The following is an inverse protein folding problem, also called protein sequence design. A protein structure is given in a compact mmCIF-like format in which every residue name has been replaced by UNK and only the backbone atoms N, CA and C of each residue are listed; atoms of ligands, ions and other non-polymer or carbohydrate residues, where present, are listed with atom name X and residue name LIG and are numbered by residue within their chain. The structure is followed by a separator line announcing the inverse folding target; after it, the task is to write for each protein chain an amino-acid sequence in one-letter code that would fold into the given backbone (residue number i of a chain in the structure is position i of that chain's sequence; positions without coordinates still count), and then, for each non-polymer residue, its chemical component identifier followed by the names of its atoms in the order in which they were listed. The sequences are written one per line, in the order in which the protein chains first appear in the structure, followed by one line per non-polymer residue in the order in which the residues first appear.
data_IF_491237313146
#
_entry.id   IF_491237313146
#
_cell.length_a   1.000
_cell.length_b   1.000
_cell.length_c   1.000
_cell.angle_alpha   90.00
_cell.angle_beta   90.00
_cell.angle_gamma   90.00
#
_symmetry.space_group_name_H-M   'P 1'
#
loop_
_entity.id
_entity.type
_entity.pdbx_description
1 polymer ?
#
# COMPACT_ATOMS: atom_id res chain seq x y z
N UNK A 1 -67.55 -18.22 43.67
CA UNK A 1 -67.39 -18.33 42.55
C UNK A 1 -66.41 -18.30 41.59
N UNK A 2 -65.47 -19.43 41.39
CA UNK A 2 -64.63 -18.87 40.50
C UNK A 2 -64.96 -19.38 39.47
N UNK A 3 -64.77 -18.80 38.16
CA UNK A 3 -63.54 -19.52 36.86
C UNK A 3 -62.52 -18.68 36.42
N UNK A 4 -61.19 -19.24 36.55
CA UNK A 4 -60.98 -19.90 35.13
C UNK A 4 -60.09 -19.85 34.24
N UNK A 5 -58.89 -19.88 34.51
CA UNK A 5 -57.55 -19.39 33.37
C UNK A 5 -57.29 -19.58 32.21
N UNK A 6 -56.78 -18.96 31.32
CA UNK A 6 -56.08 -19.14 30.08
C UNK A 6 -54.97 -19.10 29.81
N UNK A 7 -54.06 -20.13 29.48
CA UNK A 7 -52.55 -19.63 29.22
C UNK A 7 -52.15 -18.93 28.12
N UNK A 8 -51.50 -17.91 28.08
CA UNK A 8 -51.27 -17.37 26.89
C UNK A 8 -49.91 -17.59 26.66
N UNK A 9 -49.30 -18.97 25.40
CA UNK A 9 -47.73 -19.05 25.44
C UNK A 9 -47.26 -18.21 24.46
N UNK A 10 -46.41 -17.55 25.06
CA UNK A 10 -45.28 -16.46 24.35
C UNK A 10 -44.51 -17.08 24.28
N UNK A 11 -43.97 -17.58 22.75
CA UNK A 11 -42.84 -17.93 22.28
C UNK A 11 -41.70 -17.10 22.63
N UNK A 12 -40.73 -17.24 23.56
CA UNK A 12 -39.21 -16.48 23.69
C UNK A 12 -38.40 -16.85 22.90
N UNK A 13 -38.43 -16.03 21.41
CA UNK A 13 -37.36 -16.81 20.53
C UNK A 13 -36.01 -16.08 21.53
N UNK A 14 -35.03 -16.94 22.10
CA UNK A 14 -34.01 -16.84 22.80
C UNK A 14 -32.47 -16.18 21.45
N UNK A 15 -32.63 -14.72 20.90
CA UNK A 15 -31.61 -14.39 20.84
C UNK A 15 -30.41 -15.25 21.52
N UNK A 16 -29.83 -16.21 20.44
CA UNK A 16 -28.70 -17.30 20.88
C UNK A 16 -27.23 -15.59 20.49
N UNK A 17 -26.90 -14.97 21.80
CA UNK A 17 -25.90 -14.30 21.97
C UNK A 17 -24.85 -14.79 20.83
N UNK A 18 -24.25 -14.72 19.67
CA UNK A 18 -22.86 -15.37 19.06
C UNK A 18 -22.03 -15.19 20.00
N UNK A 19 -21.53 -15.95 20.72
CA UNK A 19 -20.10 -16.06 21.27
C UNK A 19 -19.14 -16.14 20.29
N UNK A 20 -18.67 -14.81 20.25
CA UNK A 20 -17.48 -14.43 19.61
C UNK A 20 -16.27 -15.58 19.71
N UNK A 21 -15.70 -16.30 18.55
CA UNK A 21 -14.57 -16.92 18.76
C UNK A 21 -13.66 -16.67 19.73
N UNK A 22 -12.99 -17.02 20.77
CA UNK A 22 -11.89 -16.49 21.31
C UNK A 22 -10.87 -16.10 20.42
N UNK A 23 -10.43 -15.55 20.57
CA UNK A 23 -8.90 -14.85 19.70
C UNK A 23 -7.81 -15.92 19.92
N UNK A 24 -7.50 -16.48 18.85
CA UNK A 24 -6.34 -17.19 18.44
C UNK A 24 -5.24 -16.70 19.38
N UNK A 25 -4.69 -17.81 19.48
CA UNK A 25 -3.91 -17.67 20.42
C UNK A 25 -2.19 -17.00 19.79
N UNK A 26 -1.39 -16.51 20.13
CA UNK A 26 -0.35 -16.14 19.42
C UNK A 26 0.33 -17.41 19.01
N UNK A 27 0.81 -18.51 19.71
CA UNK A 27 1.14 -19.74 18.43
C UNK A 27 0.40 -19.53 17.58
N UNK A 28 -1.11 -19.63 18.35
CA UNK A 28 -1.52 -20.33 16.55
C UNK A 28 -1.77 -19.65 15.15
N UNK A 29 -1.27 -18.28 15.79
CA UNK A 29 -0.67 -17.02 14.57
C UNK A 29 0.47 -17.65 14.04
N UNK A 30 1.19 -18.21 14.94
CA UNK A 30 2.50 -18.55 13.85
C UNK A 30 2.35 -19.36 13.63
N UNK A 31 1.70 -20.58 14.03
CA UNK A 31 1.58 -22.12 13.31
C UNK A 31 1.00 -22.10 11.94
N UNK A 32 0.31 -20.81 11.86
CA UNK A 32 -0.90 -20.59 10.68
C UNK A 32 0.36 -20.18 9.82
N UNK A 33 0.80 -19.40 9.99
CA UNK A 33 2.25 -18.66 9.19
C UNK A 33 3.06 -19.77 8.27
N UNK A 34 3.34 -20.23 9.00
CA UNK A 34 5.19 -21.08 8.80
C UNK A 34 4.38 -22.12 8.27
N UNK A 35 5.15 -22.60 7.40
CA UNK A 35 5.33 -24.38 7.30
C UNK A 35 5.00 -25.71 8.37
N UNK A 36 4.34 -26.33 7.90
CA UNK A 36 4.40 -27.06 8.91
C UNK A 36 5.83 -28.23 9.68
N UNK A 37 5.71 -27.51 10.97
CA UNK A 37 6.49 -28.02 11.71
C UNK A 37 8.47 -27.10 11.06
N UNK A 38 7.99 -26.36 10.60
CA UNK A 38 9.63 -25.74 10.43
C UNK A 38 9.71 -24.39 11.67
N UNK A 39 8.41 -24.30 12.83
CA UNK A 39 8.99 -23.48 13.59
C UNK A 39 10.22 -23.69 14.66
N UNK A 40 11.23 -23.19 15.03
CA UNK A 40 12.08 -23.44 15.55
C UNK A 40 12.27 -22.24 17.11
N UNK A 41 11.33 -22.12 18.31
CA UNK A 41 11.44 -21.11 19.27
C UNK A 41 12.81 -20.87 19.46
N UNK A 42 13.12 -19.33 19.34
CA UNK A 42 14.54 -19.28 20.00
C UNK A 42 14.46 -18.98 21.45
N UNK A 43 13.25 -19.27 22.36
CA UNK A 43 13.25 -19.33 23.97
C UNK A 43 12.06 -20.67 23.69
N UNK A 44 12.51 -21.43 25.13
CA UNK A 44 11.87 -22.62 24.96
C UNK A 44 10.76 -21.68 26.81
N UNK A 45 10.75 -21.02 27.20
CA UNK A 45 10.06 -20.26 27.74
C UNK A 45 10.27 -18.49 28.11
N UNK A 46 9.16 -17.95 27.71
CA UNK A 46 8.48 -16.63 27.19
C UNK A 46 7.86 -16.40 28.51
N UNK A 47 9.01 -16.26 29.98
CA UNK A 47 8.04 -15.01 30.77
C UNK A 47 7.79 -13.92 30.52
N UNK A 48 8.31 -13.61 29.50
CA UNK A 48 8.08 -11.83 29.34
C UNK A 48 7.08 -11.70 28.16
N UNK A 49 6.00 -12.71 28.04
CA UNK A 49 4.85 -12.11 27.23
C UNK A 49 4.82 -12.45 25.75
N UNK A 50 6.28 -12.49 24.90
CA UNK A 50 6.39 -13.08 23.49
C UNK A 50 7.12 -14.21 23.43
N UNK A 51 6.43 -15.22 22.71
CA UNK A 51 6.60 -15.95 21.83
C UNK A 51 7.58 -15.46 19.90
N UNK A 52 8.80 -15.91 19.92
CA UNK A 52 9.53 -15.70 18.90
C UNK A 52 10.59 -16.99 18.48
N UNK A 53 10.54 -17.05 17.22
CA UNK A 53 11.69 -17.89 16.87
C UNK A 53 11.74 -17.53 15.37
N UNK A 54 12.36 -18.58 14.81
CA UNK A 54 12.70 -18.69 13.28
C UNK A 54 11.41 -19.65 12.64
N UNK A 55 11.18 -19.99 11.06
CA UNK A 55 10.32 -21.06 10.64
C UNK A 55 10.61 -20.62 8.81
N UNK A 56 10.08 -21.01 8.11
CA UNK A 56 9.58 -21.14 6.46
C UNK A 56 8.53 -20.72 6.46
N UNK A 57 8.10 -20.03 5.27
CA UNK A 57 7.44 -19.36 4.21
C UNK A 57 7.51 -19.88 2.96
N UNK A 58 6.67 -20.85 2.56
CA UNK A 58 7.03 -21.35 1.48
C UNK A 58 8.65 -21.56 1.24
N UNK A 59 8.89 -22.66 1.64
CA UNK A 59 10.49 -22.85 1.88
C UNK A 59 11.28 -21.88 2.39
N UNK A 60 11.23 -20.63 2.25
CA UNK A 60 12.22 -19.23 2.82
C UNK A 60 12.16 -18.93 3.79
N UNK A 61 13.31 -18.65 4.77
CA UNK A 61 13.63 -18.55 6.15
C UNK A 61 12.92 -17.10 6.46
N UNK A 62 11.88 -16.73 7.72
CA UNK A 62 11.85 -16.22 8.50
C UNK A 62 11.55 -16.11 9.67
N UNK A 63 11.50 -14.79 10.47
CA UNK A 63 11.30 -14.94 11.72
C UNK A 63 10.46 -14.49 12.15
N UNK A 64 9.60 -14.87 13.28
CA UNK A 64 8.01 -14.42 13.85
C UNK A 64 8.48 -13.56 15.37
N UNK A 65 7.39 -13.06 15.72
CA UNK A 65 7.45 -13.11 17.01
C UNK A 65 5.53 -12.52 17.46
N UNK A 66 5.42 -12.62 18.03
CA UNK A 66 3.39 -12.59 18.88
C UNK A 66 3.70 -12.42 19.65
N UNK A 67 3.49 -11.20 20.27
CA UNK A 67 2.51 -10.82 21.76
C UNK A 67 1.00 -11.76 22.05
N UNK A 68 1.69 -12.09 23.70
CA UNK A 68 0.68 -12.89 24.36
C UNK A 68 -0.07 -12.48 25.28
N UNK A 69 -1.57 -12.07 25.04
CA UNK A 69 -2.47 -11.38 25.47
C UNK A 69 -2.57 -11.45 26.76
N UNK A 70 -2.84 -12.69 26.83
CA UNK A 70 -2.94 -13.62 28.36
C UNK A 70 -1.69 -12.99 29.58
N UNK A 71 -0.35 -12.58 29.18
CA UNK A 71 0.28 -12.29 30.10
C UNK A 71 0.09 -10.73 30.17
N UNK A 72 0.05 -10.42 31.25
CA UNK A 72 -0.70 -8.47 31.74
C UNK A 72 -1.25 -8.08 30.61
N UNK A 73 -2.03 -8.25 29.46
CA UNK A 73 -3.06 -7.73 28.76
C UNK A 73 -1.92 -7.30 27.42
N UNK A 74 -1.03 -7.97 27.06
CA UNK A 74 -0.15 -8.18 25.92
C UNK A 74 0.93 -6.57 26.10
N UNK A 75 0.83 -6.04 27.19
CA UNK A 75 1.95 -4.94 28.17
C UNK A 75 3.23 -5.30 27.97
N UNK A 76 4.39 -4.41 27.05
CA UNK A 76 5.14 -4.60 26.99
C UNK A 76 6.58 -4.23 27.95
N UNK A 77 7.25 -4.61 28.99
CA UNK A 77 8.60 -4.26 29.57
C UNK A 77 9.64 -4.57 29.21
N UNK A 78 10.75 -4.72 29.86
CA UNK A 78 12.09 -4.43 29.46
C UNK A 78 12.05 -6.13 28.61
N UNK A 79 11.90 -6.96 29.37
CA UNK A 79 12.42 -8.52 29.01
C UNK A 79 11.85 -8.79 27.34
N UNK A 80 10.42 -8.56 27.61
CA UNK A 80 9.89 -8.66 26.28
C UNK A 80 9.48 -7.82 24.80
N UNK A 81 10.82 -6.23 25.69
CA UNK A 81 11.17 -5.43 24.81
C UNK A 81 12.80 -5.92 23.80
N UNK A 82 13.31 -6.63 25.02
CA UNK A 82 14.49 -7.14 24.54
C UNK A 82 14.28 -8.26 23.36
N UNK A 83 13.59 -9.31 23.24
CA UNK A 83 12.97 -10.44 23.17
C UNK A 83 12.56 -9.89 21.47
N UNK A 84 12.04 -9.22 21.47
CA UNK A 84 11.35 -8.41 20.21
C UNK A 84 12.67 -7.17 19.28
N UNK A 85 13.54 -6.88 20.20
CA UNK A 85 14.96 -6.23 19.79
C UNK A 85 15.80 -7.25 18.83
N UNK A 86 15.85 -8.69 19.98
CA UNK A 86 16.76 -9.61 19.71
C UNK A 86 16.21 -10.57 18.36
N UNK A 87 15.23 -10.45 18.56
CA UNK A 87 14.09 -11.24 16.96
C UNK A 87 14.41 -10.30 15.73
N UNK A 88 14.32 -9.33 15.73
CA UNK A 88 14.55 -8.07 14.40
C UNK A 88 16.21 -8.15 14.14
N UNK A 89 17.49 -8.30 14.93
CA UNK A 89 18.27 -8.09 14.83
C UNK A 89 18.96 -9.94 14.37
N UNK A 90 18.47 -10.87 14.55
CA UNK A 90 18.71 -11.92 14.26
C UNK A 90 18.32 -12.04 12.69
N UNK A 91 17.35 -11.43 12.55
CA UNK A 91 16.72 -11.49 11.30
C UNK A 91 17.03 -11.00 10.03
N UNK A 92 17.49 -9.52 10.42
CA UNK A 92 18.53 -8.65 10.16
C UNK A 92 20.20 -9.52 9.53
N UNK A 93 20.54 -9.81 10.39
CA UNK A 93 21.68 -10.70 10.77
C UNK A 93 21.58 -11.98 9.34
N UNK A 94 20.60 -12.55 9.36
CA UNK A 94 20.50 -13.97 8.69
C UNK A 94 20.12 -13.46 7.33
N UNK A 95 19.36 -12.33 6.98
CA UNK A 95 19.40 -11.77 6.18
C UNK A 95 17.88 -12.51 5.40
N UNK A 96 16.95 -12.37 6.44
CA UNK A 96 15.41 -12.99 6.63
C UNK A 96 14.27 -12.00 6.67
N UNK A 97 13.07 -11.92 6.22
CA UNK A 97 12.07 -11.24 6.91
C UNK A 97 11.47 -11.58 7.83
N UNK A 98 11.24 -10.37 8.92
CA UNK A 98 10.22 -10.81 10.01
C UNK A 98 8.50 -10.09 10.00
N UNK A 99 8.16 -11.18 11.03
CA UNK A 99 6.61 -11.10 11.15
C UNK A 99 6.63 -11.18 12.57
N UNK A 100 6.19 -9.57 12.59
CA UNK A 100 5.45 -9.64 14.04
C UNK A 100 3.92 -9.70 14.31
N UNK A 101 3.03 -10.22 15.20
CA UNK A 101 2.17 -9.91 15.80
C UNK A 101 1.80 -9.20 16.87
N UNK A 102 0.73 -8.31 16.66
CA UNK A 102 0.56 -7.35 18.05
C UNK A 102 -0.97 -7.60 18.36
N UNK A 103 -0.47 -7.04 19.66
CA UNK A 103 -1.68 -7.06 20.80
C UNK A 103 -1.16 -6.41 22.07
N UNK A 104 -1.65 -5.05 22.09
CA UNK A 104 -0.53 -4.66 22.95
C UNK A 104 -1.04 -3.82 23.90
N UNK A 105 -1.62 -3.82 25.11
CA UNK A 105 -1.87 -2.30 25.67
C UNK A 105 -1.26 -1.15 26.16
N UNK A 106 0.41 -1.46 25.41
CA UNK A 106 1.39 -0.16 25.09
C UNK A 106 2.36 -0.66 26.69
N UNK A 107 2.82 0.42 26.77
CA UNK A 107 3.76 0.25 27.81
C UNK A 107 3.43 -0.48 29.62
N UNK A 108 4.38 -1.38 29.81
CA UNK A 108 4.10 -2.03 30.98
C UNK A 108 4.26 -0.53 32.18
N UNK A 109 3.07 0.00 32.41
CA UNK A 109 3.26 0.99 33.54
C UNK A 109 4.00 0.97 34.98
N UNK A 110 4.11 -0.41 35.65
CA UNK A 110 4.82 -1.69 36.66
C UNK A 110 6.39 -1.22 36.40
N UNK A 111 6.42 -0.73 35.29
CA UNK A 111 8.54 -0.64 34.93
C UNK A 111 8.74 0.51 34.38
N UNK A 112 8.07 1.51 34.86
CA UNK A 112 7.72 2.64 34.40
C UNK A 112 9.26 3.35 33.42
N UNK A 113 9.83 3.78 33.45
CA UNK A 113 10.70 4.43 32.33
C UNK A 113 11.37 3.44 31.68
N UNK A 114 11.75 2.00 32.53
CA UNK A 114 12.35 0.92 32.10
C UNK A 114 11.33 0.66 30.68
N UNK A 115 9.79 0.49 30.75
CA UNK A 115 9.02 -0.01 29.59
C UNK A 115 9.37 1.13 28.57
N UNK A 116 9.36 2.40 28.68
CA UNK A 116 9.62 3.11 27.40
C UNK A 116 11.08 2.93 26.86
N UNK A 117 11.95 2.79 27.35
CA UNK A 117 13.32 2.39 26.69
C UNK A 117 12.99 1.23 26.05
N UNK A 118 12.31 0.10 26.34
CA UNK A 118 12.08 -1.30 25.39
C UNK A 118 11.61 -0.37 24.43
N UNK A 119 10.19 0.35 24.31
CA UNK A 119 9.64 0.63 22.59
C UNK A 119 11.06 1.63 22.38
N UNK A 120 12.02 2.22 23.16
CA UNK A 120 12.89 2.92 22.15
C UNK A 120 13.69 2.36 21.31
N UNK A 121 13.98 0.83 22.05
CA UNK A 121 14.75 0.23 21.47
C UNK A 121 14.58 -0.83 20.26
N UNK A 122 13.26 -0.77 20.46
CA UNK A 122 12.25 -1.56 19.49
C UNK A 122 12.41 -0.36 17.95
N UNK A 123 12.00 0.60 18.44
CA UNK A 123 11.95 1.50 17.46
C UNK A 123 13.48 1.78 16.75
N UNK A 124 14.22 1.70 17.62
CA UNK A 124 15.88 1.90 16.53
C UNK A 124 16.23 0.53 16.13
N UNK A 125 15.50 -0.54 16.66
CA UNK A 125 15.91 -1.99 15.96
C UNK A 125 15.20 -1.97 14.46
N UNK A 126 13.99 -1.78 14.64
CA UNK A 126 12.66 -1.84 13.42
C UNK A 126 13.58 -0.61 12.75
N UNK A 127 14.05 0.66 12.72
CA UNK A 127 14.66 1.73 12.05
C UNK A 127 15.59 1.30 11.56
N UNK A 128 16.43 0.15 12.01
CA UNK A 128 17.79 -0.15 11.69
C UNK A 128 17.90 -1.45 10.70
N UNK A 129 16.76 -2.03 10.85
CA UNK A 129 16.74 -3.86 10.03
C UNK A 129 16.31 -2.82 8.77
N UNK A 130 16.96 -3.77 7.63
CA UNK A 130 17.08 -3.38 6.66
C UNK A 130 16.09 -4.70 5.55
N UNK A 131 15.96 -5.72 6.02
CA UNK A 131 14.80 -6.88 5.93
C UNK A 131 14.00 -6.36 6.38
N UNK A 132 12.69 -7.17 4.88
CA UNK A 132 11.27 -6.67 5.10
C UNK A 132 10.94 -7.10 6.59
N UNK A 133 9.95 -6.26 6.82
CA UNK A 133 9.09 -6.40 7.75
C UNK A 133 7.63 -6.21 7.96
N UNK A 134 6.81 -7.29 8.35
CA UNK A 134 5.24 -7.20 8.50
C UNK A 134 5.07 -6.64 9.80
N UNK A 135 4.41 -6.01 10.45
CA UNK A 135 3.36 -6.23 11.81
C UNK A 135 1.86 -6.13 11.58
N UNK A 136 1.51 -7.18 12.16
CA UNK A 136 0.32 -7.61 11.91
C UNK A 136 -0.56 -7.50 13.12
N UNK A 137 -1.68 -6.08 12.87
CA UNK A 137 -2.29 -5.63 14.81
C UNK A 137 -3.30 -6.82 14.68
N UNK A 138 -3.52 -7.69 15.86
CA UNK A 138 -4.57 -8.58 15.85
C UNK A 138 -5.51 -8.20 17.27
N UNK A 139 -5.03 -6.90 17.63
CA UNK A 139 -6.24 -6.23 18.55
C UNK A 139 -5.52 -4.96 18.85
N UNK A 140 -6.30 -4.78 20.20
CA UNK A 140 -5.63 -3.19 20.73
C UNK A 140 -3.76 -2.83 20.45
N UNK A 141 -3.45 -2.15 20.05
CA UNK A 141 -2.15 -1.37 20.30
C UNK A 141 -2.10 -0.08 20.65
N UNK A 142 -1.58 0.26 21.53
CA UNK A 142 -1.70 1.62 22.19
C UNK A 142 -0.20 2.06 22.50
N UNK A 143 -0.36 3.20 22.39
CA UNK A 143 0.79 4.11 22.39
C UNK A 143 2.20 3.08 21.70
N UNK A 144 3.21 3.09 22.64
CA UNK A 144 4.32 2.60 21.32
C UNK A 144 3.98 1.62 21.00
N UNK A 145 3.54 0.95 21.29
CA UNK A 145 3.07 -0.61 20.29
C UNK A 145 2.50 -0.10 18.84
N UNK A 146 1.66 1.46 18.79
CA UNK A 146 0.92 1.62 17.30
C UNK A 146 2.23 2.70 16.74
N UNK A 147 3.58 3.01 17.54
CA UNK A 147 4.37 3.67 16.72
C UNK A 147 5.10 2.59 16.07
N UNK A 148 5.51 1.80 16.29
CA UNK A 148 6.42 0.41 15.89
C UNK A 148 6.32 0.03 14.53
N UNK A 149 5.05 -0.03 14.35
CA UNK A 149 4.17 -1.18 12.82
C UNK A 149 5.03 0.39 11.76
N UNK A 150 4.53 1.29 12.12
CA UNK A 150 4.72 2.58 11.23
C UNK A 150 6.37 2.72 10.54
N UNK A 151 7.16 2.21 11.62
CA UNK A 151 8.43 1.99 11.32
C UNK A 151 8.93 0.91 10.27
N UNK A 152 8.44 -0.13 9.92
CA UNK A 152 8.68 -1.17 9.11
C UNK A 152 8.05 -0.94 7.88
N UNK A 153 8.12 -1.85 7.01
CA UNK A 153 7.54 -2.33 5.54
C UNK A 153 6.02 -2.00 5.63
N UNK A 154 5.38 -3.29 5.62
CA UNK A 154 4.09 -3.30 5.91
C UNK A 154 3.36 -3.00 7.32
N UNK A 155 2.02 -2.70 7.11
CA UNK A 155 1.13 -2.70 8.49
C UNK A 155 -0.10 -3.21 7.84
N UNK A 156 -0.42 -4.32 8.66
CA UNK A 156 -1.71 -5.62 8.36
C UNK A 156 -2.57 -5.35 9.49
N UNK A 157 -4.20 -5.15 9.24
CA UNK A 157 -4.65 -5.23 10.24
C UNK A 157 -5.67 -5.92 10.19
N UNK A 158 -5.93 -7.07 11.07
CA UNK A 158 -6.75 -8.21 11.24
C UNK A 158 -8.37 -8.04 11.77
N UNK A 159 -9.49 -8.31 11.17
CA UNK A 159 -10.59 -8.42 11.32
C UNK A 159 -10.99 -7.00 12.23
N UNK A 160 -12.13 -6.93 13.03
CA UNK A 160 -13.04 -5.29 13.80
C UNK A 160 -12.07 -5.47 14.99
N UNK A 161 -11.82 -5.99 15.46
CA UNK A 161 -10.66 -5.99 16.62
C UNK A 161 -9.28 -4.89 16.73
N UNK A 162 -8.85 -5.31 15.81
CA UNK A 162 -7.27 -4.60 15.73
C UNK A 162 -7.49 -2.74 15.29
N UNK A 163 -6.90 -1.87 16.44
CA UNK A 163 -6.96 -1.09 16.66
C UNK A 163 -5.65 -0.75 17.35
N UNK A 164 -4.80 1.10 16.38
CA UNK A 164 -3.79 1.32 16.66
C UNK A 164 -4.28 3.07 16.69
N UNK A 165 -3.63 3.23 18.15
CA UNK A 165 -3.91 4.87 18.72
C UNK A 165 -2.31 5.40 19.31
N UNK A 166 -2.39 6.53 19.41
CA UNK A 166 -1.15 6.76 19.96
C UNK A 166 -1.51 7.08 21.83
N UNK A 167 -2.48 7.83 21.99
CA UNK A 167 -3.35 7.65 23.29
C UNK A 167 -4.74 7.11 23.49
N UNK A 168 -5.24 6.32 24.21
CA UNK A 168 -6.48 5.68 24.41
C UNK A 168 -6.82 6.05 24.71
N UNK A 169 -8.52 5.77 24.59
CA UNK A 169 -10.02 6.59 24.45
C UNK A 169 -10.31 7.57 25.95
N UNK A 170 -9.90 6.48 27.48
CA UNK A 170 -9.85 7.05 28.37
C UNK A 170 -9.25 8.30 28.52
N UNK A 171 -7.66 8.38 28.18
CA UNK A 171 -6.71 9.81 28.24
C UNK A 171 -7.67 10.36 27.86
N UNK A 172 -8.15 10.46 26.22
CA UNK A 172 -8.62 11.68 25.46
C UNK A 172 -9.81 11.96 26.25
N UNK A 173 -10.46 11.23 26.59
CA UNK A 173 -11.95 11.11 27.36
C UNK A 173 -11.58 12.58 28.66
N UNK A 174 -10.42 12.55 29.21
CA UNK A 174 -10.10 13.20 30.56
C UNK A 174 -9.35 14.43 30.10
N UNK A 175 -8.71 14.70 28.85
CA UNK A 175 -7.87 15.93 28.50
C UNK A 175 -8.93 16.84 27.34
N UNK A 176 -9.46 15.95 26.22
CA UNK A 176 -9.96 16.84 25.20
C UNK A 176 -11.46 16.35 25.82
N UNK A 177 -12.05 15.87 26.56
CA UNK A 177 -13.52 15.67 26.69
C UNK A 177 -14.29 15.02 25.76
N UNK A 178 -13.84 14.50 24.57
CA UNK A 178 -14.20 13.46 23.53
C UNK A 178 -14.45 12.31 23.84
N UNK A 179 -15.58 11.87 23.85
CA UNK A 179 -15.56 9.95 24.20
C UNK A 179 -16.11 9.79 23.04
N UNK A 180 -14.79 8.54 23.00
CA UNK A 180 -14.79 8.14 21.74
C UNK A 180 -14.20 6.21 21.86
N UNK A 181 -14.90 5.47 21.27
CA UNK A 181 -14.25 3.84 21.39
C UNK A 181 -12.96 3.57 20.87
N UNK A 182 -12.25 2.48 21.13
CA UNK A 182 -11.05 2.37 20.17
C UNK A 182 -11.07 2.28 18.98
N UNK A 183 -12.43 1.78 18.18
CA UNK A 183 -12.68 1.09 17.19
C UNK A 183 -13.03 2.03 16.38
N UNK A 184 -13.54 3.80 17.19
CA UNK A 184 -13.97 4.54 16.58
C UNK A 184 -12.58 5.73 16.28
N UNK A 185 -11.76 5.27 17.16
CA UNK A 185 -10.30 6.26 17.05
C UNK A 185 -9.71 5.68 16.28
N UNK A 186 -9.24 4.44 16.10
CA UNK A 186 -8.32 3.69 15.49
C UNK A 186 -8.04 2.82 15.30
N UNK A 187 -9.64 2.02 14.98
CA UNK A 187 -9.88 0.50 14.12
C UNK A 187 -9.47 0.58 12.53
N UNK A 188 -9.36 -0.22 12.29
CA UNK A 188 -9.29 -0.47 10.95
C UNK A 188 -9.75 -0.08 9.58
N UNK A 189 -11.07 0.90 9.91
CA UNK A 189 -11.74 1.64 8.98
C UNK A 189 -11.39 3.12 9.52
N UNK A 190 -10.28 3.54 10.12
CA UNK A 190 -9.84 4.70 10.51
C UNK A 190 -8.82 4.58 9.33
N UNK A 191 -7.71 3.44 9.98
CA UNK A 191 -6.27 3.64 9.78
C UNK A 191 -6.39 3.26 7.53
N UNK A 192 -7.15 2.09 7.24
CA UNK A 192 -7.32 1.96 5.97
C UNK A 192 -7.77 3.29 4.80
N UNK A 193 -8.68 4.43 5.68
CA UNK A 193 -8.42 5.89 5.11
C UNK A 193 -7.49 6.81 5.31
N UNK A 194 -6.86 6.92 6.75
CA UNK A 194 -5.51 7.43 6.76
C UNK A 194 -4.04 7.05 6.36
N UNK A 195 -4.24 5.87 5.62
CA UNK A 195 -2.83 5.17 4.91
C UNK A 195 -1.97 4.89 6.16
N UNK A 196 -2.39 4.44 7.28
CA UNK A 196 -1.46 3.61 8.40
C UNK A 196 -1.70 2.44 7.93
N UNK A 197 -3.01 1.60 7.78
CA UNK A 197 -3.07 0.55 7.02
C UNK A 197 -2.59 0.15 5.85
N UNK A 198 -1.77 -0.49 5.62
CA UNK A 198 -1.77 -1.03 3.66
C UNK A 198 -2.76 -2.16 3.61
N UNK A 199 -2.82 -2.92 4.16
CA UNK A 199 -3.96 -4.15 3.89
C UNK A 199 -4.62 -4.63 5.08
N UNK A 200 -5.49 -5.60 4.65
CA UNK A 200 -6.51 -5.42 5.51
C UNK A 200 -7.02 -7.08 5.42
N UNK A 201 -7.37 -7.72 6.71
CA UNK A 201 -7.34 -9.19 6.75
C UNK A 201 -8.72 -9.42 7.49
N UNK A 202 -9.84 -10.48 7.06
CA UNK A 202 -10.69 -10.87 7.48
C UNK A 202 -10.80 -11.32 9.24
N UNK A 203 -9.81 -11.87 9.13
CA UNK A 203 -9.20 -12.68 10.49
C UNK A 203 -7.84 -13.12 10.44
N UNK A 204 -7.37 -14.56 11.12
CA UNK A 204 -5.62 -14.73 11.54
C UNK A 204 -5.48 -15.69 10.27
N UNK A 205 -6.52 -16.40 9.28
CA UNK A 205 -6.03 -17.50 8.48
C UNK A 205 -5.82 -16.95 7.03
N UNK A 206 -6.89 -15.85 6.50
CA UNK A 206 -6.78 -14.59 5.67
C UNK A 206 -5.78 -13.96 5.52
N UNK A 207 -5.25 -12.81 6.97
CA UNK A 207 -3.59 -12.57 7.34
C UNK A 207 -2.95 -13.75 6.75
N UNK A 208 -2.74 -14.78 7.61
CA UNK A 208 -1.70 -15.35 7.10
C UNK A 208 -1.32 -15.73 5.62
N UNK A 209 -2.67 -15.87 4.61
CA UNK A 209 -2.50 -16.19 3.00
C UNK A 209 -1.81 -14.86 2.60
N UNK A 210 -2.47 -13.83 2.85
CA UNK A 210 -1.92 -12.32 2.66
C UNK A 210 -0.48 -12.20 3.21
N UNK A 211 -0.10 -12.19 4.29
CA UNK A 211 1.58 -12.31 4.43
C UNK A 211 2.25 -13.60 3.60
N UNK A 212 2.16 -14.48 3.42
CA UNK A 212 2.66 -15.29 2.64
C UNK A 212 2.53 -15.03 1.20
N UNK A 213 1.73 -14.10 0.59
CA UNK A 213 2.07 -13.63 -0.81
C UNK A 213 2.28 -11.98 -0.47
N UNK A 214 2.44 -11.31 0.61
CA UNK A 214 3.29 -10.05 0.63
C UNK A 214 4.68 -10.49 0.22
N UNK A 215 5.26 -11.35 1.53
CA UNK A 215 6.85 -12.06 1.66
C UNK A 215 6.92 -12.68 0.30
N UNK A 216 6.11 -13.35 -0.88
CA UNK A 216 6.80 -13.72 -2.32
C UNK A 216 7.64 -12.57 -2.83
N UNK A 217 6.87 -11.18 -2.86
CA UNK A 217 7.59 -10.75 -3.90
C UNK A 217 8.52 -9.28 -3.13
N UNK A 218 9.19 -9.85 -2.11
CA UNK A 218 10.22 -9.23 -1.34
C UNK A 218 11.03 -10.24 -1.25
N UNK A 219 12.70 -10.10 -1.51
CA UNK A 219 13.74 -10.07 -1.08
C UNK A 219 13.99 -10.78 -0.03
N UNK A 220 14.89 -11.38 0.59
CA UNK A 220 15.64 -11.83 2.02
C UNK A 220 16.11 -10.33 2.29
N UNK A 221 16.72 -10.02 1.68
CA UNK A 221 17.78 -8.56 1.91
C UNK A 221 17.51 -7.37 1.22
N UNK A 222 17.51 -6.17 0.75
CA UNK A 222 18.01 -5.52 -0.17
C UNK A 222 19.27 -6.00 -1.23
N UNK A 223 18.49 -5.68 -2.15
CA UNK A 223 19.95 -6.07 -3.38
C UNK A 223 19.79 -7.79 -3.33
N UNK A 224 19.10 -8.09 -2.90
CA UNK A 224 19.11 -10.02 -2.82
C UNK A 224 18.04 -10.00 -4.14
N UNK A 225 17.94 -11.67 -4.20
CA UNK A 225 17.44 -12.29 -5.28
C UNK A 225 16.07 -12.06 -4.92
N UNK A 226 15.08 -11.80 -5.97
CA UNK A 226 13.81 -11.44 -6.03
C UNK A 226 13.19 -13.14 -6.10
N UNK A 227 12.31 -13.39 -5.60
CA UNK A 227 11.42 -14.55 -5.95
C UNK A 227 10.65 -14.82 -6.82
N UNK A 228 11.19 -15.85 -7.90
CA UNK A 228 10.77 -16.60 -9.34
C UNK A 228 9.23 -17.71 -8.78
N UNK A 229 8.64 -16.96 -9.64
CA UNK A 229 7.42 -17.93 -9.62
C UNK A 229 7.17 -18.85 -10.79
N UNK A 230 6.89 -19.89 -11.68
CA UNK A 230 6.51 -20.24 -13.21
C UNK A 230 5.30 -18.94 -13.15
N UNK A 231 5.73 -18.33 -14.51
CA UNK A 231 4.63 -17.76 -15.13
C UNK A 231 3.75 -18.20 -15.43
N UNK A 232 2.20 -17.30 -15.09
CA UNK A 232 1.08 -17.29 -15.49
C UNK A 232 0.40 -16.59 -16.71
N UNK A 233 -0.19 -16.53 -17.67
CA UNK A 233 -0.85 -15.67 -18.40
C UNK A 233 -1.50 -14.66 -17.92
N UNK A 234 -1.58 -13.50 -18.34
CA UNK A 234 -2.24 -12.43 -17.87
C UNK A 234 -4.12 -12.27 -18.40
N UNK A 235 -4.88 -12.38 -17.57
CA UNK A 235 -6.24 -12.03 -18.30
C UNK A 235 -6.01 -11.75 -19.73
N UNK A 236 -7.18 -12.79 -20.22
CA UNK A 236 -7.46 -12.53 -21.57
C UNK A 236 -8.06 -11.25 -22.10
N UNK A 237 -7.64 -10.70 -23.24
CA UNK A 237 -7.79 -9.34 -24.04
C UNK A 237 -7.29 -8.43 -24.44
N UNK A 238 -7.14 -7.29 -24.59
CA UNK A 238 -6.08 -6.27 -25.28
C UNK A 238 -6.12 -5.34 -23.35
N UNK A 239 -5.14 -5.08 -23.22
CA UNK A 239 -5.20 -3.84 -21.82
C UNK A 239 -5.77 -2.74 -22.41
N UNK A 240 -6.39 -2.37 -23.73
CA UNK A 240 -7.08 -1.17 -23.68
C UNK A 240 -8.34 -1.46 -23.52
N UNK A 241 -8.90 -2.38 -23.98
CA UNK A 241 -10.20 -2.66 -23.81
C UNK A 241 -11.11 -1.44 -22.77
N UNK A 242 -10.84 -2.17 -21.48
CA UNK A 242 -11.05 -0.84 -20.39
C UNK A 242 -11.20 0.45 -20.38
N UNK A 243 -10.62 0.80 -21.35
CA UNK A 243 -10.41 2.35 -21.58
C UNK A 243 -11.02 2.90 -22.57
N UNK A 244 -12.54 3.46 -21.91
CA UNK A 244 -13.17 4.32 -23.36
C UNK A 244 -12.73 4.86 -24.25
N UNK A 245 -13.09 4.84 -25.49
CA UNK A 245 -12.86 5.52 -26.07
C UNK A 245 -13.05 7.28 -26.10
N UNK A 246 -14.58 7.57 -25.04
CA UNK A 246 -15.00 8.92 -25.15
C UNK A 246 -13.44 9.41 -23.95
N UNK A 247 -13.18 9.97 -23.82
CA UNK A 247 -11.78 10.68 -22.64
C UNK A 247 -12.71 11.38 -21.95
N UNK A 248 -13.92 11.45 -21.72
CA UNK A 248 -14.78 12.05 -20.48
C UNK A 248 -15.12 10.81 -19.54
N UNK A 249 -15.48 9.82 -19.92
CA UNK A 249 -15.82 8.69 -19.25
C UNK A 249 -14.28 8.02 -18.85
N UNK A 250 -14.55 7.42 -17.67
CA UNK A 250 -13.74 6.84 -16.40
C UNK A 250 -14.10 5.50 -16.50
N UNK A 251 -12.56 4.85 -15.86
CA UNK A 251 -12.63 2.90 -16.30
C UNK A 251 -11.76 3.04 -14.70
N UNK A 252 -11.83 1.68 -14.76
CA UNK A 252 -10.75 1.32 -13.13
C UNK A 252 -9.59 1.04 -14.03
N UNK A 253 -8.63 1.65 -13.44
CA UNK A 253 -7.19 1.11 -13.67
C UNK A 253 -6.53 -0.38 -13.74
N UNK A 254 -7.12 -1.17 -12.66
CA UNK A 254 -7.05 -2.42 -11.87
C UNK A 254 -7.27 -3.38 -12.93
N UNK A 255 -8.73 -3.14 -13.98
CA UNK A 255 -9.16 -3.72 -15.09
C UNK A 255 -7.43 -3.89 -16.01
N UNK A 256 -7.01 -3.05 -16.80
CA UNK A 256 -5.91 -2.10 -17.00
C UNK A 256 -4.60 -3.80 -16.73
N UNK A 257 -4.42 -3.73 -15.42
CA UNK A 257 -3.42 -4.02 -14.46
C UNK A 257 -3.63 -5.74 -14.83
N UNK A 258 -4.79 -6.36 -14.75
CA UNK A 258 -5.28 -7.62 -14.60
C UNK A 258 -4.71 -8.24 -16.14
N UNK A 259 -4.72 -7.51 -17.12
CA UNK A 259 -4.00 -7.85 -18.67
C UNK A 259 -2.57 -8.02 -18.70
N UNK A 260 -2.18 -7.01 -17.64
CA UNK A 260 -0.63 -7.14 -17.75
C UNK A 260 0.20 -7.91 -16.84
N UNK A 261 0.04 -8.29 -15.73
CA UNK A 261 0.01 -9.33 -14.67
C UNK A 261 -0.06 -10.64 -14.68
N UNK A 262 0.66 -11.65 -14.62
CA UNK A 262 0.90 -13.12 -14.37
C UNK A 262 -0.67 -13.56 -13.89
N UNK A 263 -1.79 -14.52 -14.55
CA UNK A 263 -2.86 -14.66 -13.48
C UNK A 263 -4.08 -13.41 -13.28
N UNK A 264 -3.71 -12.22 -13.80
CA UNK A 264 -3.87 -11.32 -13.43
C UNK A 264 -3.79 -10.77 -11.84
N UNK A 265 -3.35 -11.25 -11.30
CA UNK A 265 -2.81 -11.47 -9.38
C UNK A 265 -2.48 -10.27 -9.32
N UNK A 266 -3.43 -9.72 -8.05
CA UNK A 266 -2.15 -8.35 -8.23
C UNK A 266 -2.69 -7.79 -6.99
N UNK A 267 -1.44 -7.54 -5.61
CA UNK A 267 -1.94 -6.83 -4.21
C UNK A 267 -2.00 -5.73 -4.11
N UNK A 268 -3.16 -5.14 -4.28
CA UNK A 268 -2.88 -4.12 -3.75
C UNK A 268 -3.02 -3.47 -2.64
N UNK A 269 -1.69 -2.25 -2.52
CA UNK A 269 -1.60 -1.92 -1.29
C UNK A 269 -2.47 -0.07 -1.01
N UNK A 270 -2.87 -0.04 0.47
CA UNK A 270 -3.21 0.76 0.89
C UNK A 270 -5.01 1.54 -0.15
N UNK A 271 -5.45 0.33 -0.59
CA UNK A 271 -6.71 0.37 -1.37
C UNK A 271 -7.81 1.28 -0.85
N UNK A 272 -8.16 2.23 0.09
CA UNK A 272 -8.97 3.09 0.96
C UNK A 272 -8.81 4.21 0.74
N UNK A 273 -7.11 4.50 0.99
CA UNK A 273 -6.18 5.53 1.37
C UNK A 273 -6.25 6.28 0.00
N UNK A 274 -6.32 7.33 -0.28
CA UNK A 274 -5.82 8.56 -1.88
C UNK A 274 -6.21 6.97 -3.34
N UNK A 275 -7.33 7.03 -3.15
CA UNK A 275 -8.30 6.10 -4.07
C UNK A 275 -7.69 6.54 -5.52
N UNK A 276 -7.06 7.59 -5.89
CA UNK A 276 -7.38 8.31 -7.14
C UNK A 276 -5.87 7.86 -7.91
N UNK A 277 -5.50 6.82 -6.75
CA UNK A 277 -3.52 6.60 -6.96
C UNK A 277 -3.93 4.45 -6.43
N UNK A 278 -3.38 4.13 -7.30
CA UNK A 278 -3.38 2.57 -7.25
C UNK A 278 -1.83 2.04 -6.97
N UNK A 279 -1.48 1.29 -5.84
CA UNK A 279 -0.18 0.82 -5.64
C UNK A 279 -0.35 -0.41 -5.18
N UNK A 280 0.55 -1.60 -5.55
CA UNK A 280 0.61 -3.02 -5.11
C UNK A 280 1.93 -3.54 -5.82
N UNK A 281 1.92 -4.95 -5.94
CA UNK A 281 3.11 -5.85 -6.43
C UNK A 281 1.79 -6.71 -7.35
N UNK A 282 2.63 -7.56 -8.36
CA UNK A 282 2.26 -8.78 -9.31
C UNK A 282 3.58 -8.86 -10.11
N UNK A 283 3.12 -9.63 -11.14
CA UNK A 283 4.70 -10.48 -11.30
C UNK A 283 4.41 -10.62 -12.72
N UNK A 284 5.32 -10.33 -13.69
CA UNK A 284 5.42 -10.07 -15.05
C UNK A 284 6.80 -11.51 -14.99
N UNK A 285 6.08 -12.32 -16.27
CA UNK A 285 7.23 -13.35 -16.21
C UNK A 285 7.46 -14.04 -15.24
N UNK A 286 6.92 -14.45 -14.56
CA UNK A 286 7.20 -14.89 -12.88
C UNK A 286 8.12 -14.31 -12.18
N UNK A 287 8.54 -12.97 -12.64
CA UNK A 287 9.37 -11.98 -11.57
C UNK A 287 8.61 -10.75 -10.90
N UNK A 288 8.20 -10.80 -9.18
CA UNK A 288 7.98 -9.15 -9.19
C UNK A 288 8.05 -8.22 -9.28
N UNK A 289 7.14 -7.36 -9.37
CA UNK A 289 6.97 -5.71 -10.01
C UNK A 289 5.76 -5.05 -8.84
N UNK A 290 6.77 -4.08 -8.96
CA UNK A 290 5.62 -3.06 -7.96
C UNK A 290 4.37 -2.10 -8.93
N UNK A 291 3.57 -1.51 -8.87
CA UNK A 291 2.49 -1.19 -10.20
C UNK A 291 2.41 0.30 -8.94
N UNK A 292 2.40 1.01 -9.70
CA UNK A 292 1.95 2.36 -9.68
C UNK A 292 1.07 3.29 -10.46
N UNK A 293 -0.07 3.56 -10.80
CA UNK A 293 -1.15 3.84 -11.50
C UNK A 293 -1.93 4.64 -11.24
N UNK A 294 -2.33 5.62 -11.70
CA UNK A 294 -3.38 7.01 -11.94
C UNK A 294 -4.84 6.12 -11.86
N UNK A 295 -5.74 6.74 -11.22
CA UNK A 295 -7.22 6.09 -11.09
C UNK A 295 -8.29 7.07 -11.31
N UNK A 296 -8.52 6.69 -13.17
CA UNK A 296 -9.40 7.63 -13.49
C UNK A 296 -10.82 7.60 -12.65
N UNK A 297 -11.44 6.61 -12.39
CA UNK A 297 -12.20 6.39 -11.64
C UNK A 297 -12.84 7.62 -10.35
N UNK A 298 -11.54 7.62 -9.60
CA UNK A 298 -11.15 8.65 -8.77
C UNK A 298 -10.74 9.87 -8.97
N UNK A 299 -12.03 11.31 -9.13
CA UNK A 299 -10.98 12.41 -9.19
C UNK A 299 -10.46 12.60 -10.99
N UNK A 300 -11.03 11.57 -11.78
CA UNK A 300 -10.59 11.73 -13.18
C UNK A 300 -8.77 11.58 -13.03
N UNK A 301 -8.03 10.68 -12.28
CA UNK A 301 -6.94 10.69 -12.58
C UNK A 301 -5.47 11.75 -11.43
N UNK A 302 -6.85 12.90 -11.38
CA UNK A 302 -5.89 13.86 -10.88
C UNK A 302 -4.57 13.45 -9.43
N UNK A 303 -3.66 14.35 -9.60
CA UNK A 303 -2.68 13.63 -8.60
C UNK A 303 -2.89 14.80 -7.39
N UNK A 304 -3.37 14.91 -5.91
CA UNK A 304 -3.61 15.67 -5.04
C UNK A 304 -1.97 15.26 -4.27
N UNK A 305 -2.41 16.15 -3.03
CA UNK A 305 -1.69 15.73 -1.43
C UNK A 305 -1.31 14.16 -1.14
N UNK A 306 -2.60 13.93 -1.12
CA UNK A 306 -2.51 12.22 -0.44
C UNK A 306 -1.76 11.27 -1.20
N UNK A 307 -2.37 11.00 -2.92
CA UNK A 307 -2.24 10.52 -4.18
C UNK A 307 -0.21 10.53 -4.08
N UNK A 308 0.12 11.72 -3.42
CA UNK A 308 1.71 12.55 -4.31
C UNK A 308 2.17 11.36 -2.36
N UNK A 309 2.15 11.43 -1.20
CA UNK A 309 2.24 10.67 -0.22
C UNK A 309 2.67 9.30 -0.65
N UNK A 310 1.21 8.84 -0.68
CA UNK A 310 1.25 7.42 -1.16
C UNK A 310 2.40 6.69 -2.34
N UNK A 311 2.18 7.62 -3.36
CA UNK A 311 3.25 7.29 -4.44
C UNK A 311 4.56 7.31 -3.97
N UNK A 312 5.01 8.45 -3.15
CA UNK A 312 6.45 8.46 -2.73
C UNK A 312 6.85 7.37 -1.99
N UNK A 313 5.77 6.97 -0.95
CA UNK A 313 6.99 5.78 0.32
C UNK A 313 6.26 4.23 -0.63
N UNK A 314 5.71 4.35 -1.93
CA UNK A 314 5.30 3.04 -2.38
C UNK A 314 6.76 2.88 -3.69
N UNK A 315 7.21 4.17 -4.22
CA UNK A 315 8.35 4.03 -4.37
C UNK A 315 9.66 3.99 -3.53
N UNK A 316 10.05 4.38 -2.98
CA UNK A 316 11.03 4.43 -1.97
C UNK A 316 11.39 2.95 -1.39
N UNK A 317 9.85 2.40 -1.46
CA UNK A 317 9.79 0.97 -1.05
C UNK A 317 10.58 -0.14 -2.02
N UNK A 318 9.81 0.31 -3.42
CA UNK A 318 10.25 -0.48 -4.09
C UNK A 318 12.48 -0.27 -4.52
N UNK A 319 12.49 0.63 -4.72
CA UNK A 319 13.43 1.14 -4.61
C UNK A 319 14.62 0.52 -3.53
N UNK A 320 14.26 1.07 -2.35
CA UNK A 320 15.01 -0.29 -1.03
C UNK A 320 15.19 -1.48 -1.11
N UNK A 321 14.04 -2.32 -1.70
CA UNK A 321 14.10 -3.48 -2.16
C UNK A 321 14.63 -3.99 -3.63
N UNK A 322 14.68 -3.14 -4.39
CA UNK A 322 14.86 -3.14 -5.74
C UNK A 322 14.24 -3.92 -6.75
N UNK A 323 12.96 -3.25 -6.28
CA UNK A 323 11.87 -4.32 -6.90
C UNK A 323 11.22 -3.67 -8.10
N UNK A 324 11.59 -3.96 -9.53
CA UNK A 324 11.19 -3.12 -10.49
C UNK A 324 10.01 -2.46 -10.35
N UNK A 325 9.55 -1.46 -11.30
CA UNK A 325 8.29 -0.34 -11.30
C UNK A 325 7.83 -0.25 -12.23
N UNK A 326 6.29 -0.69 -12.53
CA UNK A 326 6.12 -0.66 -13.84
C UNK A 326 4.98 0.70 -13.33
N UNK A 327 5.13 1.69 -14.31
CA UNK A 327 4.10 3.31 -13.84
C UNK A 327 2.89 3.16 -15.07
N UNK A 328 2.00 3.52 -14.57
CA UNK A 328 1.09 3.59 -15.82
C UNK A 328 0.51 4.99 -15.33
N UNK A 329 0.94 5.68 -16.76
CA UNK A 329 0.23 7.56 -16.31
C UNK A 329 -1.34 7.37 -17.18
N UNK A 330 -2.08 8.02 -16.21
CA UNK A 330 -3.48 8.79 -17.04
C UNK A 330 -4.14 9.78 -16.01
N UNK A 331 -3.27 10.87 -16.21
CA UNK A 331 -3.37 11.89 -15.32
C UNK A 331 -3.89 13.36 -15.96
N UNK A 332 -4.73 13.82 -16.11
CA UNK A 332 -4.81 15.27 -16.34
C UNK A 332 -3.94 16.53 -15.90
N UNK A 333 -3.52 16.35 -14.91
CA UNK A 333 -2.62 17.18 -13.66
C UNK A 333 -2.61 17.06 -12.26
N UNK A 334 -2.23 17.65 -11.75
CA UNK A 334 -2.59 18.13 -10.21
C UNK A 334 -3.96 18.98 -9.77
N UNK A 335 -4.32 18.37 -8.86
CA UNK A 335 -5.49 18.93 -8.57
C UNK A 335 -5.80 20.38 -8.15
N UNK A 336 -6.46 21.26 -8.95
CA UNK A 336 -5.85 22.64 -8.47
C UNK A 336 -6.99 23.03 -6.78
N UNK A 337 -6.61 24.06 -6.22
CA UNK A 337 -7.53 24.69 -5.31
C UNK A 337 -6.81 24.75 -3.92
N UNK A 338 -7.61 25.92 -3.45
CA UNK A 338 -7.07 26.31 -2.13
C UNK A 338 -6.82 25.19 -1.10
N UNK A 339 -7.67 24.01 -0.35
CA UNK A 339 -7.55 23.03 -0.10
C UNK A 339 -6.09 22.07 -0.09
N UNK A 340 -6.09 22.06 -1.96
CA UNK A 340 -4.48 21.11 -1.93
C UNK A 340 -3.67 21.82 -1.44
N UNK A 341 -2.98 23.37 -1.68
CA UNK A 341 -1.97 24.44 -1.39
C UNK A 341 -2.21 24.28 0.56
N UNK A 342 -3.23 24.26 0.88
CA UNK A 342 -3.30 24.08 2.49
C UNK A 342 -3.11 23.02 3.01
N UNK A 343 -3.21 21.84 2.13
CA UNK A 343 -2.82 20.34 2.65
C UNK A 343 -1.35 19.80 2.41
N UNK A 344 -0.67 20.96 2.16
CA UNK A 344 0.82 21.04 1.54
C UNK A 344 1.10 20.13 0.32
N UNK A 345 0.42 20.50 -1.19
CA UNK A 345 0.50 19.71 -2.10
C UNK A 345 1.76 19.88 -2.75
N UNK A 346 2.42 21.04 -2.60
CA UNK A 346 3.99 21.41 -2.99
C UNK A 346 5.22 20.59 -2.59
N UNK A 347 4.78 20.56 -1.24
CA UNK A 347 5.77 19.51 -0.46
C UNK A 347 5.86 18.00 -0.55
N UNK A 348 4.19 17.54 -0.66
CA UNK A 348 4.43 16.15 -0.90
C UNK A 348 3.91 16.16 -2.30
N UNK A 349 4.38 16.89 -3.26
CA UNK A 349 4.61 16.56 -4.80
C UNK A 349 5.53 16.12 -4.45
N UNK A 350 6.50 17.25 -3.99
CA UNK A 350 8.26 17.36 -4.32
C UNK A 350 8.93 16.46 -3.76
N UNK A 351 8.06 15.59 -2.66
CA UNK A 351 8.71 14.07 -2.19
C UNK A 351 8.63 12.85 -3.28
N UNK A 352 7.49 12.88 -3.72
CA UNK A 352 6.96 12.12 -5.12
C UNK A 352 7.80 12.11 -6.18
N UNK A 353 8.40 13.42 -6.65
CA UNK A 353 9.36 13.92 -7.77
C UNK A 353 10.57 13.67 -6.98
N UNK A 354 11.04 13.45 -5.96
CA UNK A 354 12.28 13.07 -5.25
C UNK A 354 12.78 11.37 -5.60
N UNK A 355 11.42 10.82 -5.02
CA UNK A 355 11.47 9.43 -4.77
C UNK A 355 11.70 9.24 -6.02
N UNK A 356 11.11 9.73 -7.09
CA UNK A 356 11.77 8.66 -9.02
C UNK A 356 12.67 9.48 -9.44
N UNK A 357 13.28 10.30 -8.94
CA UNK A 357 14.71 11.10 -9.18
C UNK A 357 15.69 10.50 -8.74
N UNK A 358 15.30 9.99 -7.49
CA UNK A 358 17.07 9.26 -7.11
C UNK A 358 17.17 7.63 -6.63
N UNK A 359 15.67 7.21 -6.94
CA UNK A 359 15.78 5.65 -6.85
C UNK A 359 16.36 5.07 -8.46
N UNK A 360 17.03 3.76 -7.84
CA UNK A 360 18.14 3.49 -8.72
C UNK A 360 17.28 1.92 -9.55
N UNK A 361 16.13 1.18 -8.74
CA UNK A 361 15.50 0.24 -9.51
C UNK A 361 15.10 0.54 -10.85
N UNK A 362 15.04 -0.72 -11.41
CA UNK A 362 14.85 -0.99 -12.99
C UNK A 362 13.22 -0.36 -13.17
N UNK A 363 12.93 0.69 -13.92
CA UNK A 363 11.55 1.00 -13.86
C UNK A 363 10.66 1.53 -15.77
N UNK A 364 9.70 1.01 -15.66
CA UNK A 364 9.20 1.34 -16.78
C UNK A 364 8.30 1.92 -17.01
N UNK A 365 7.48 3.12 -17.64
CA UNK A 365 6.75 4.45 -17.77
C UNK A 365 6.11 3.88 -18.60
N UNK A 366 4.22 4.11 -18.72
CA UNK A 366 3.07 3.70 -19.99
C UNK A 366 2.29 4.61 -19.86
N UNK A 367 2.22 5.98 -20.95
CA UNK A 367 1.47 6.61 -20.57
C UNK A 367 0.17 5.81 -21.78
N UNK A 368 -0.99 5.63 -20.98
CA UNK A 368 -2.13 5.03 -21.74
C UNK A 368 -2.94 5.93 -21.89
N UNK A 369 -3.31 7.15 -21.94
CA UNK A 369 -4.31 8.07 -22.74
C UNK A 369 -3.89 9.57 -22.25
N UNK A 370 -3.51 9.65 -21.54
CA UNK A 370 -3.30 11.44 -21.32
C UNK A 370 -2.11 11.35 -20.03
N UNK A 371 -1.55 12.61 -20.42
CA UNK A 371 -0.41 12.79 -19.33
C UNK A 371 -0.43 14.43 -19.38
N UNK A 372 -0.64 15.60 -18.56
CA UNK A 372 -0.60 16.80 -18.59
C UNK A 372 0.33 17.49 -17.10
N UNK A 373 1.27 18.39 -17.90
CA UNK A 373 1.79 19.52 -16.48
C UNK A 373 2.41 18.61 -16.08
N UNK A 374 2.99 19.37 -14.63
CA UNK A 374 3.44 18.85 -13.37
C UNK A 374 3.31 17.30 -13.47
N UNK A 375 1.99 17.02 -13.07
CA UNK A 375 1.64 15.14 -13.05
C UNK A 375 2.68 13.95 -14.17
N UNK A 376 2.38 14.80 -15.73
CA UNK A 376 3.60 14.46 -16.29
C UNK A 376 5.02 14.00 -16.18
N UNK A 377 5.30 15.09 -14.85
CA UNK A 377 6.59 14.94 -14.47
C UNK A 377 6.94 14.30 -13.55
N UNK A 378 6.34 14.04 -12.72
CA UNK A 378 6.06 13.76 -11.02
C UNK A 378 5.92 11.82 -11.16
N UNK A 379 5.16 11.61 -12.64
CA UNK A 379 4.78 10.48 -12.64
C UNK A 379 5.61 9.54 -13.43
N UNK A 380 7.19 10.13 -13.43
CA UNK A 380 8.26 9.38 -13.84
C UNK A 380 8.31 9.63 -15.40
N UNK A 381 8.31 10.65 -16.01
CA UNK A 381 9.15 11.19 -17.10
C UNK A 381 10.14 11.26 -17.62
N UNK A 382 10.96 11.14 -18.82
CA UNK A 382 11.92 10.47 -19.09
C UNK A 382 13.08 11.69 -18.71
N UNK A 383 13.03 12.59 -18.01
CA UNK A 383 13.72 13.69 -17.84
C UNK A 383 14.39 13.54 -16.62
N UNK A 384 13.11 12.49 -15.45
CA UNK A 384 13.68 12.42 -13.83
C UNK A 384 14.49 10.82 -14.02
N UNK A 385 15.33 10.51 -15.48
CA UNK A 385 16.04 9.23 -15.10
C UNK A 385 15.50 7.89 -15.26
N UNK A 386 14.48 7.95 -16.26
CA UNK A 386 13.80 6.74 -15.87
C UNK A 386 14.51 5.82 -17.26
N UNK A 387 14.37 4.36 -17.15
CA UNK A 387 14.57 3.71 -17.60
C UNK A 387 14.52 3.26 -19.68
N UNK A 388 12.67 3.21 -19.28
CA UNK A 388 12.23 3.18 -20.95
C UNK A 388 10.82 3.81 -20.36
N UNK A 389 10.35 5.14 -21.34
CA UNK A 389 9.18 5.33 -21.29
C UNK A 389 8.32 4.53 -22.88
N UNK A 390 7.02 4.14 -22.91
CA UNK A 390 5.90 3.85 -23.43
C UNK A 390 5.08 4.61 -23.40
N UNK A 391 4.33 5.11 -24.42
CA UNK A 391 3.23 5.29 -24.44
C UNK A 391 2.38 4.43 -25.76
N UNK A 392 1.06 4.76 -25.37
CA UNK A 392 0.09 4.22 -26.77
C UNK A 392 -0.26 4.58 -27.35
N UNK A 393 -0.49 4.77 -28.48
CA UNK A 393 -0.97 5.11 -29.68
C UNK A 393 -2.21 6.55 -29.74
N UNK A 394 -2.72 6.23 -28.92
CA UNK A 394 -3.99 7.24 -28.68
C UNK A 394 -3.58 8.27 -27.88
N UNK A 395 -2.56 8.18 -26.95
CA UNK A 395 -1.98 8.83 -25.82
C UNK A 395 -1.85 10.31 -26.08
N UNK A 396 -2.55 11.03 -25.03
CA UNK A 396 -2.15 12.44 -25.39
C UNK A 396 -1.14 13.44 -24.33
N UNK A 397 0.24 14.40 -24.79
CA UNK A 397 1.18 14.50 -23.72
C UNK A 397 1.38 16.36 -23.75
N UNK A 398 1.15 16.80 -23.15
CA UNK A 398 1.50 18.15 -23.18
C UNK A 398 1.71 18.54 -21.41
N UNK A 399 1.83 20.40 -21.74
CA UNK A 399 1.54 21.37 -20.63
C UNK A 399 0.54 21.35 -19.98
N UNK A 400 -0.56 21.34 -21.00
CA UNK A 400 -2.18 21.29 -20.38
C UNK A 400 -3.11 20.84 -21.14
N UNK A 401 -4.27 20.00 -21.05
CA UNK A 401 -5.26 19.77 -21.85
C UNK A 401 -5.71 21.42 -22.51
N UNK A 402 -6.09 20.88 -23.75
CA UNK A 402 -6.64 21.63 -25.09
C UNK A 402 -7.86 22.98 -24.39
N UNK A 403 -8.68 22.47 -23.57
CA UNK A 403 -9.39 23.49 -23.13
C UNK A 403 -8.87 24.76 -21.97
N UNK A 404 -8.03 23.97 -21.28
CA UNK A 404 -7.42 25.29 -20.91
C UNK A 404 -6.29 25.74 -21.09
N UNK A 405 -5.41 25.20 -22.42
CA UNK A 405 -4.41 25.62 -23.34
C UNK A 405 -4.82 27.08 -23.89
N UNK A 406 -5.96 26.49 -24.69
CA UNK A 406 -6.67 28.08 -25.73
C UNK A 406 -7.38 29.53 -24.29
N UNK A 407 -7.46 29.27 -23.34
CA UNK A 407 -7.90 30.11 -22.81
C UNK A 407 -6.62 30.82 -22.27
N UNK A 408 -5.26 30.61 -22.24
CA UNK A 408 -4.01 31.13 -22.33
C UNK A 408 -3.60 32.12 -23.79
N UNK A 409 -3.10 30.59 -24.78
CA UNK A 409 -2.75 30.91 -26.11
C UNK A 409 -3.56 31.99 -26.81
N UNK A 410 -5.06 31.66 -26.76
CA UNK A 410 -5.62 32.42 -27.72
C UNK A 410 -6.64 32.83 -27.34
N UNK A 411 -6.76 33.52 -26.19
CA UNK A 411 -7.26 34.61 -25.25
C UNK A 411 -7.71 36.20 -26.14
N UNK A 412 -6.88 35.80 -26.80
CA UNK A 412 -7.76 37.63 -27.83
C UNK A 412 -8.43 36.87 -28.57
N UNK A 413 -8.33 35.51 -29.55
CA UNK A 413 -9.74 35.04 -30.55
C UNK A 413 -10.72 34.79 -29.97
N UNK A 414 -10.51 34.09 -28.52
CA UNK A 414 -11.90 33.62 -28.06
C UNK A 414 -12.57 35.17 -27.67
N UNK A 415 -11.67 36.40 -27.33
CA UNK A 415 -12.32 37.77 -26.74
C UNK A 415 -12.88 38.62 -27.76
N UNK A 416 -12.46 37.75 -29.34
CA UNK A 416 -12.80 38.19 -30.33
C UNK A 416 -14.05 37.76 -31.04
N UNK A 417 -14.82 36.56 -29.89
CA UNK A 417 -16.11 35.96 -30.58
C UNK A 417 -15.47 34.30 -31.33
N UNK A 418 -14.14 33.90 -31.22
CA UNK A 418 -13.88 32.64 -31.45
C UNK A 418 -14.37 31.47 -31.28
N UNK A 419 -14.70 30.48 -31.96
CA UNK A 419 -15.40 28.91 -31.44
C UNK A 419 -14.63 28.64 -30.26
N UNK A 420 -14.81 27.72 -29.22
CA UNK A 420 -14.20 27.59 -28.02
C UNK A 420 -13.72 26.13 -28.27
N UNK A 421 -14.26 25.54 -29.28
CA UNK A 421 -14.61 24.17 -29.56
C UNK A 421 -13.29 23.36 -30.84
N UNK A 422 -13.22 24.82 -31.44
CA UNK A 422 -12.44 24.68 -32.82
C UNK A 422 -10.87 24.92 -32.45
N UNK A 423 -10.65 25.84 -31.55
CA UNK A 423 -9.51 26.43 -31.54
C UNK A 423 -9.17 25.14 -30.42
N UNK A 424 -9.92 24.72 -29.42
CA UNK A 424 -9.49 23.74 -28.75
C UNK A 424 -9.05 22.01 -29.15
N UNK A 425 -9.83 21.91 -30.48
CA UNK A 425 -9.85 21.07 -31.36
C UNK A 425 -7.96 20.99 -31.98
N UNK A 426 -8.15 22.19 -32.82
CA UNK A 426 -6.71 22.81 -33.63
C UNK A 426 -5.64 22.70 -32.57
N UNK A 427 -5.67 22.82 -31.50
CA UNK A 427 -4.45 22.85 -30.11
C UNK A 427 -4.27 21.42 -30.14
N UNK A 428 -5.38 21.01 -29.48
CA UNK A 428 -5.10 19.28 -29.48
C UNK A 428 -4.39 18.53 -30.44
N UNK A 429 -4.81 18.50 -31.88
CA UNK A 429 -4.11 18.14 -32.75
C UNK A 429 -2.59 18.09 -32.98
N UNK A 430 -2.43 19.64 -32.85
CA UNK A 430 -1.28 20.48 -33.38
C UNK A 430 0.17 20.11 -32.54
N UNK A 431 -0.41 20.26 -31.09
CA UNK A 431 0.41 20.02 -29.81
C UNK A 431 0.66 19.01 -28.92
N UNK A 432 -0.82 17.67 -28.76
CA UNK A 432 -0.99 16.73 -27.85
C UNK A 432 -0.67 15.52 -28.33
N UNK A 433 -0.52 15.07 -29.53
CA UNK A 433 -0.79 13.81 -29.88
C UNK A 433 0.53 12.96 -29.72
N UNK A 434 0.66 12.26 -29.21
CA UNK A 434 1.87 11.43 -28.63
C UNK A 434 3.28 11.32 -29.32
N UNK A 435 2.84 11.29 -30.88
CA UNK A 435 3.64 11.43 -31.68
C UNK A 435 4.53 12.43 -31.64
N UNK A 436 4.29 14.06 -31.59
CA UNK A 436 5.15 15.16 -31.59
C UNK A 436 5.85 14.70 -29.97
N UNK A 437 5.36 14.85 -28.88
CA UNK A 437 6.44 14.18 -27.92
C UNK A 437 7.49 13.06 -28.03
N UNK A 438 6.66 11.97 -28.84
CA UNK A 438 7.85 10.56 -29.36
C UNK A 438 8.95 11.22 -30.19
N UNK A 439 8.43 12.13 -31.51
CA UNK A 439 9.70 13.36 -32.38
C UNK A 439 10.32 13.93 -31.63
N UNK A 440 10.20 14.57 -30.38
CA UNK A 440 10.81 15.38 -29.31
C UNK A 440 11.77 14.70 -28.57
N UNK A 441 11.41 13.21 -28.53
CA UNK A 441 12.26 12.84 -27.84
C UNK A 441 12.09 12.79 -26.15
N UNK A 442 11.32 12.53 -26.43
CA UNK A 442 9.90 12.56 -24.69
C UNK A 442 9.59 11.28 -24.47
N UNK A 443 9.24 10.51 -25.35
CA UNK A 443 8.83 9.36 -25.60
C UNK A 443 10.11 7.89 -26.48
N UNK A 444 10.69 6.98 -25.68
CA UNK A 444 11.37 6.20 -26.28
C UNK A 444 10.50 5.10 -27.54
N UNK A 445 9.28 4.70 -27.38
CA UNK A 445 8.59 3.78 -28.20
C UNK A 445 7.46 4.12 -27.68
N UNK A 446 6.49 4.03 -28.83
CA UNK A 446 5.28 4.16 -29.19
C UNK A 446 5.06 2.71 -29.23
N UNK A 447 4.49 1.87 -28.42
CA UNK A 447 3.86 0.62 -28.45
C UNK A 447 2.21 0.48 -28.60
N UNK A 448 1.58 -0.77 -29.47
CA UNK A 448 0.57 -1.34 -29.08
C UNK A 448 -0.12 -1.73 -27.76
N UNK A 449 -1.12 -1.54 -27.16
CA UNK A 449 -1.45 -2.39 -26.15
C UNK A 449 -1.08 -3.64 -25.76
N UNK A 450 -1.51 -4.64 -26.55
CA UNK A 450 -1.02 -5.89 -27.01
C UNK A 450 0.45 -6.36 -26.60
N UNK A 451 1.22 -5.35 -27.21
CA UNK A 451 2.78 -5.85 -26.80
C UNK A 451 3.53 -5.22 -25.94
N UNK A 452 2.65 -4.53 -24.68
CA UNK A 452 2.84 -3.69 -23.88
C UNK A 452 3.48 -4.43 -22.63
N UNK A 453 2.91 -5.68 -22.14
CA UNK A 453 3.59 -6.84 -21.36
C UNK A 453 4.68 -7.14 -21.84
N UNK A 454 4.74 -7.46 -22.89
CA UNK A 454 6.09 -8.49 -23.81
C UNK A 454 7.24 -7.08 -23.82
N UNK A 455 6.77 -5.90 -23.99
CA UNK A 455 7.96 -4.57 -24.15
C UNK A 455 8.74 -4.58 -22.89
N UNK A 456 7.76 -4.79 -21.60
CA UNK A 456 8.33 -4.21 -20.36
C UNK A 456 8.79 -5.51 -19.75
N UNK A 457 8.38 -6.87 -20.11
CA UNK A 457 9.19 -8.20 -19.48
C UNK A 457 11.05 -8.40 -20.13
N UNK A 458 10.67 -7.63 -21.17
CA UNK A 458 11.84 -7.65 -22.39
C UNK A 458 13.14 -6.91 -21.63
N UNK A 459 12.55 -5.28 -21.18
CA UNK A 459 13.39 -4.75 -20.92
C UNK A 459 13.94 -4.89 -19.42
N UNK A 460 12.71 -5.33 -18.25
CA UNK A 460 13.22 -6.06 -17.51
C UNK A 460 14.50 -6.91 -17.59
N UNK A 461 13.84 -7.84 -18.17
CA UNK A 461 14.96 -8.86 -18.54
C UNK A 461 16.31 -8.68 -18.93
N UNK A 462 16.33 -7.42 -19.57
CA UNK A 462 17.92 -6.75 -20.31
C UNK A 462 18.43 -6.08 -18.85
N UNK A 463 17.87 -6.02 -18.10
CA UNK A 463 18.53 -5.01 -16.57
C UNK A 463 19.16 -5.72 -15.23
N UNK A 464 18.49 -7.17 -15.62
CA UNK A 464 18.55 -8.76 -14.62
C UNK A 464 20.56 -8.67 -14.66
#
# INVERSE_FOLDING_TARGET
MTPEAEVGSGNGASSAKVVAEPPLAAQVRIDLLLDERSFHPTRTHSGDGVICGSGRVDGRPVYVWAQNVKHKGGSLGQAGGATIVRTIEAANKAGAPVVGFLHSGGARLQEGIGALGAYASIFRATSRATVPQISVICGPCAGGAAYSPSLGTLVMMVGEEAQMFLTGPRVIAKVTREVVTGVELGGHRVHRKSGVSHVEADDDVAASALIRQALSYFPGTPGGPLPYREPVDPLPGDPSDPIPANKRLVYDVRDVIGHLLDGGEFLELSKRYAKNMVIGFGRIEGHPVGVIANQARYLGGVLDAAASDKGAWFVNMCDRYQIPLVVLSDTPGYRPGVRQEREAVLRRGAELLRAFSVCEMPRVTVTMRQAYGGAYIVMNCRDLGHDLTLAWPGATIGVMGAPQAIEIVHRRDLEAGADPAELAAAYEEQHLPVAIAAKAGFIDEIVSPDKTRERIAAHFEARR
#
